data_IF_796189207836
#
_entry.id   IF_796189207836
#
_cell.length_a   1.000
_cell.length_b   1.000
_cell.length_c   1.000
_cell.angle_alpha   90.00
_cell.angle_beta   90.00
_cell.angle_gamma   90.00
#
_symmetry.space_group_name_H-M   'P 1'
#
loop_
_entity.id
_entity.type
_entity.pdbx_description
1 polymer ?
#
# COMPACT_ATOMS: atom_id res chain seq x y z
N UNK A 1 10.69 -53.52 -35.08
CA UNK A 1 9.90 -52.96 -33.31
C UNK A 1 8.54 -52.15 -33.78
N UNK A 2 7.54 -52.13 -33.42
CA UNK A 2 6.64 -53.06 -33.14
C UNK A 2 6.61 -53.58 -31.71
N UNK A 3 5.85 -53.45 -30.74
CA UNK A 3 4.46 -53.58 -31.59
C UNK A 3 2.91 -53.17 -30.36
N UNK A 4 2.01 -52.98 -30.69
CA UNK A 4 0.66 -53.14 -30.21
C UNK A 4 0.49 -52.04 -28.71
N UNK A 5 -1.30 -52.45 -28.52
CA UNK A 5 -2.77 -52.40 -29.28
C UNK A 5 -3.42 -51.63 -28.19
N UNK A 6 -4.62 -51.20 -28.35
CA UNK A 6 -5.86 -51.02 -29.06
C UNK A 6 -6.50 -50.05 -29.34
N UNK A 7 -8.26 -50.60 -29.47
CA UNK A 7 -9.30 -48.97 -30.20
C UNK A 7 -10.20 -49.61 -29.09
N UNK A 8 -11.50 -48.62 -29.63
CA UNK A 8 -12.73 -48.87 -29.36
C UNK A 8 -13.55 -47.36 -29.74
N UNK A 9 -14.66 -47.65 -30.45
CA UNK A 9 -15.37 -46.62 -31.30
C UNK A 9 -16.68 -46.94 -31.44
N UNK A 10 -17.81 -46.40 -31.21
CA UNK A 10 -18.94 -46.54 -31.72
C UNK A 10 -19.92 -45.34 -32.23
N UNK A 11 -20.82 -46.15 -33.19
CA UNK A 11 -21.75 -44.87 -34.09
C UNK A 11 -23.11 -45.10 -33.24
N UNK A 12 -24.17 -44.26 -33.60
CA UNK A 12 -24.87 -43.93 -33.50
C UNK A 12 -25.77 -42.94 -34.49
N UNK A 13 -26.58 -42.63 -35.08
CA UNK A 13 -27.23 -41.45 -35.54
C UNK A 13 -28.94 -41.33 -35.96
N UNK A 14 -29.47 -40.27 -36.04
CA UNK A 14 -30.54 -39.77 -36.73
C UNK A 14 -31.79 -40.04 -35.64
N UNK A 15 -31.74 -38.57 -34.99
CA UNK A 15 -33.38 -38.13 -34.81
C UNK A 15 -33.59 -36.43 -35.09
N UNK A 16 -34.43 -35.47 -35.84
CA UNK A 16 -34.65 -34.71 -35.96
C UNK A 16 -35.53 -33.94 -35.01
N UNK A 17 -35.60 -33.02 -33.91
CA UNK A 17 -36.66 -31.97 -33.54
C UNK A 17 -36.74 -30.56 -33.31
N UNK A 18 -37.81 -30.15 -33.53
CA UNK A 18 -37.52 -28.67 -34.20
C UNK A 18 -37.58 -28.25 -32.36
N UNK A 19 -36.46 -27.01 -32.22
CA UNK A 19 -36.56 -26.15 -31.27
C UNK A 19 -37.44 -25.09 -31.02
N UNK A 20 -38.19 -24.99 -30.48
CA UNK A 20 -38.97 -24.02 -29.42
C UNK A 20 -37.94 -22.74 -29.22
N UNK A 21 -37.94 -21.94 -29.44
CA UNK A 21 -37.14 -20.51 -28.48
C UNK A 21 -37.65 -20.57 -27.27
N UNK A 22 -36.85 -20.79 -26.22
CA UNK A 22 -36.94 -20.57 -24.96
C UNK A 22 -36.12 -19.19 -23.93
N UNK A 23 -36.89 -18.51 -23.25
CA UNK A 23 -36.17 -17.41 -22.96
C UNK A 23 -34.86 -17.54 -22.47
N UNK A 24 -34.82 -16.58 -22.02
CA UNK A 24 -33.37 -16.13 -21.51
C UNK A 24 -33.13 -16.58 -20.18
N UNK A 25 -32.78 -17.63 -19.55
CA UNK A 25 -32.62 -17.80 -17.98
C UNK A 25 -31.65 -17.47 -17.31
N UNK A 26 -31.57 -16.48 -16.41
CA UNK A 26 -29.83 -15.93 -16.13
C UNK A 26 -28.86 -16.73 -15.33
N UNK A 27 -27.75 -17.17 -16.27
CA UNK A 27 -26.76 -17.75 -16.09
C UNK A 27 -26.15 -16.89 -14.63
N UNK A 28 -25.90 -17.90 -13.49
CA UNK A 28 -25.17 -17.03 -12.44
C UNK A 28 -23.72 -18.31 -12.39
N UNK A 29 -22.63 -17.53 -13.32
CA UNK A 29 -21.30 -18.17 -13.02
C UNK A 29 -20.80 -18.60 -11.83
N UNK A 30 -20.69 -20.28 -11.54
CA UNK A 30 -19.78 -20.31 -10.32
C UNK A 30 -18.65 -20.67 -11.33
N UNK A 31 -17.60 -20.49 -10.35
CA UNK A 31 -16.07 -20.68 -11.05
C UNK A 31 -15.83 -22.07 -10.92
N UNK A 32 -15.19 -22.61 -11.47
CA UNK A 32 -14.90 -23.99 -10.90
C UNK A 32 -13.41 -24.02 -10.54
N UNK A 33 -13.39 -24.31 -9.31
CA UNK A 33 -12.02 -24.01 -8.59
C UNK A 33 -11.36 -25.97 -8.72
N UNK A 34 -10.21 -26.09 -9.39
CA UNK A 34 -9.84 -26.99 -9.29
C UNK A 34 -8.70 -27.68 -8.10
N UNK A 35 -9.66 -28.06 -6.81
CA UNK A 35 -8.83 -28.38 -5.97
C UNK A 35 -8.07 -29.81 -5.75
N UNK A 36 -6.96 -29.97 -5.96
CA UNK A 36 -6.34 -31.05 -6.41
C UNK A 36 -6.18 -31.68 -4.61
N UNK A 37 -7.08 -32.88 -4.34
CA UNK A 37 -6.72 -33.41 -2.94
C UNK A 37 -6.00 -33.63 -2.34
N UNK A 38 -4.86 -32.93 -1.50
CA UNK A 38 -3.74 -33.32 -0.43
C UNK A 38 -3.85 -33.31 0.67
N UNK A 39 -3.40 -34.63 1.02
CA UNK A 39 -3.93 -35.51 2.55
C UNK A 39 -4.03 -34.49 3.99
N UNK A 40 -4.80 -34.72 4.12
CA UNK A 40 -5.81 -33.40 5.57
C UNK A 40 -4.99 -33.51 6.76
N UNK A 41 -3.83 -34.48 6.98
CA UNK A 41 -3.19 -34.69 8.16
C UNK A 41 -2.18 -33.64 8.77
N UNK A 42 -1.63 -32.84 7.99
CA UNK A 42 -0.44 -31.83 7.72
C UNK A 42 -0.71 -30.42 8.29
N UNK A 43 -2.11 -29.87 8.22
CA UNK A 43 -2.73 -28.77 8.91
C UNK A 43 -2.57 -28.26 10.44
N UNK A 44 -2.05 -28.52 11.11
CA UNK A 44 -1.36 -28.23 12.82
C UNK A 44 -1.81 -26.56 12.76
N UNK A 45 -2.87 -26.78 13.20
CA UNK A 45 -3.38 -24.84 13.76
C UNK A 45 -3.73 -24.42 12.37
N UNK A 46 -4.81 -23.12 12.38
CA UNK A 46 -5.05 -22.16 11.63
C UNK A 46 -4.36 -21.20 11.78
N UNK A 47 -3.90 -20.27 10.52
CA UNK A 47 -2.87 -19.04 10.86
C UNK A 47 -3.76 -18.06 11.31
N UNK A 48 -3.30 -16.96 11.98
CA UNK A 48 -3.85 -15.99 12.65
C UNK A 48 -4.76 -15.18 11.21
N UNK A 49 -5.98 -15.39 11.42
CA UNK A 49 -6.66 -14.36 10.24
C UNK A 49 -6.65 -12.81 10.95
N UNK A 50 -6.01 -11.97 10.54
CA UNK A 50 -6.16 -10.49 10.66
C UNK A 50 -7.93 -10.20 10.44
N UNK A 51 -8.31 -9.78 11.31
CA UNK A 51 -9.44 -9.37 10.54
C UNK A 51 -9.83 -8.05 10.91
N UNK A 52 -9.60 -7.29 10.33
CA UNK A 52 -9.93 -5.98 10.10
C UNK A 52 -11.43 -5.13 10.30
N UNK A 53 -12.44 -6.25 10.52
CA UNK A 53 -13.77 -5.81 10.84
C UNK A 53 -13.46 -5.81 12.36
N UNK A 54 -12.37 -5.80 13.49
CA UNK A 54 -12.28 -5.80 14.94
C UNK A 54 -11.63 -4.28 15.07
N UNK A 55 -12.38 -3.19 14.36
CA UNK A 55 -12.36 -2.19 15.31
C UNK A 55 -13.21 -1.75 16.50
N UNK A 56 -12.23 -2.34 17.45
CA UNK A 56 -12.75 -2.21 19.08
C UNK A 56 -12.88 -0.86 19.27
N UNK A 57 -14.35 0.08 19.73
CA UNK A 57 -13.68 0.91 19.85
C UNK A 57 -12.82 1.34 21.73
N UNK A 58 -12.03 1.40 21.76
CA UNK A 58 -11.48 1.47 23.00
C UNK A 58 -11.83 2.65 23.80
N UNK A 59 -12.18 2.29 25.07
CA UNK A 59 -12.57 2.97 26.12
C UNK A 59 -11.50 4.14 26.37
N UNK A 60 -11.83 5.54 26.69
CA UNK A 60 -10.77 6.40 26.90
C UNK A 60 -9.06 6.21 27.76
N UNK A 61 -8.32 6.10 27.08
CA UNK A 61 -7.32 5.95 27.85
C UNK A 61 -6.79 7.59 28.46
N UNK A 62 -6.69 7.91 29.75
CA UNK A 62 -6.58 9.30 30.33
C UNK A 62 -5.24 10.01 29.71
N UNK A 63 -5.79 10.85 28.91
CA UNK A 63 -4.84 11.68 28.20
C UNK A 63 -4.57 12.31 29.34
N UNK A 64 -2.78 12.10 29.41
CA UNK A 64 -2.35 13.38 30.42
C UNK A 64 -2.70 14.70 30.10
N UNK A 65 -2.95 15.23 31.45
CA UNK A 65 -3.88 16.85 31.32
C UNK A 65 -2.36 17.42 30.40
N UNK A 66 -3.16 17.95 29.23
CA UNK A 66 -2.31 19.22 28.40
C UNK A 66 -2.11 20.12 29.06
N UNK A 67 -0.79 20.79 29.87
CA UNK A 67 -0.79 22.10 30.36
C UNK A 67 -1.63 23.10 29.34
N UNK A 68 -2.10 24.28 30.03
CA UNK A 68 -2.94 25.01 29.56
C UNK A 68 -2.20 25.77 28.30
N UNK A 69 -2.08 26.65 27.45
CA UNK A 69 -0.98 27.30 27.04
C UNK A 69 -1.61 28.53 27.40
N UNK A 70 -0.63 29.32 28.09
CA UNK A 70 -0.71 30.57 28.71
C UNK A 70 -0.45 32.09 27.17
N UNK A 71 -1.87 31.76 26.47
CA UNK A 71 -1.66 32.68 25.79
C UNK A 71 -1.15 33.98 26.26
N UNK A 72 -0.13 34.27 25.02
CA UNK A 72 0.05 36.17 25.21
C UNK A 72 -0.69 37.19 25.23
N UNK A 73 -0.85 38.00 26.26
CA UNK A 73 -2.11 38.93 25.88
C UNK A 73 -1.26 40.02 24.95
N UNK A 74 -2.00 40.52 23.84
CA UNK A 74 -1.89 41.16 23.36
C UNK A 74 -2.99 42.35 23.49
N UNK A 75 -2.42 43.75 23.76
CA UNK A 75 -3.13 44.48 24.39
C UNK A 75 -3.94 45.80 23.21
N UNK A 76 -4.68 45.99 23.35
CA UNK A 76 -6.27 46.98 22.79
C UNK A 76 -6.44 46.33 21.42
N UNK A 77 -7.35 46.22 20.54
CA UNK A 77 -8.34 47.77 20.67
C UNK A 77 -9.64 46.76 21.51
N UNK A 78 -11.11 48.05 21.52
CA UNK A 78 -11.91 48.08 21.61
C UNK A 78 -12.72 47.44 20.96
N UNK A 79 -12.91 45.86 20.87
CA UNK A 79 -13.82 44.87 20.11
C UNK A 79 -14.35 44.17 21.24
N UNK A 80 -15.72 43.69 21.60
CA UNK A 80 -15.93 42.69 22.68
C UNK A 80 -15.46 41.47 21.88
N UNK A 81 -14.39 40.84 21.85
CA UNK A 81 -14.25 40.10 21.40
C UNK A 81 -14.46 38.73 22.36
N UNK A 82 -15.56 37.78 21.92
CA UNK A 82 -16.58 36.73 22.77
C UNK A 82 -15.39 35.89 22.77
N UNK A 83 -15.17 35.09 24.17
CA UNK A 83 -13.91 34.32 24.41
C UNK A 83 -14.40 33.51 23.44
N UNK A 84 -13.26 32.72 22.72
CA UNK A 84 -13.02 31.78 21.74
C UNK A 84 -13.66 30.04 22.51
N UNK A 85 -14.97 29.60 22.11
CA UNK A 85 -15.26 28.66 22.63
C UNK A 85 -14.13 27.71 22.67
N UNK A 86 -13.68 26.90 23.68
CA UNK A 86 -12.97 25.81 23.88
C UNK A 86 -13.16 24.60 22.90
N UNK A 87 -12.31 24.38 21.92
CA UNK A 87 -12.46 23.46 20.41
C UNK A 87 -13.46 22.11 20.97
N UNK A 88 -14.04 21.79 21.33
CA UNK A 88 -14.42 20.73 21.26
C UNK A 88 -13.73 19.19 20.91
N UNK A 89 -13.35 18.43 22.03
CA UNK A 89 -12.29 17.32 21.36
C UNK A 89 -13.24 16.14 20.77
N UNK A 90 -13.24 15.77 19.71
CA UNK A 90 -13.44 14.71 19.01
C UNK A 90 -13.11 13.43 19.49
N UNK A 91 -13.74 12.66 19.81
CA UNK A 91 -13.82 11.37 19.99
C UNK A 91 -12.45 10.56 19.40
N UNK A 92 -11.60 9.88 19.98
CA UNK A 92 -10.26 9.46 19.36
C UNK A 92 -10.41 7.76 18.99
N UNK A 93 -10.04 7.31 17.97
CA UNK A 93 -10.33 6.15 17.68
C UNK A 93 -8.63 5.84 17.19
N UNK A 94 -8.22 4.55 17.25
CA UNK A 94 -7.18 3.67 17.10
C UNK A 94 -7.14 2.04 16.16
N UNK A 95 -6.39 1.78 15.21
CA UNK A 95 -6.40 0.23 15.13
C UNK A 95 -4.76 -0.17 16.37
N UNK A 96 -5.68 -1.50 16.40
CA UNK A 96 -4.34 -2.30 16.79
C UNK A 96 -3.27 -2.11 15.86
N UNK A 97 -2.13 -2.11 16.88
CA UNK A 97 -0.95 -2.18 15.97
C UNK A 97 -0.63 -4.01 15.22
N UNK A 98 -0.56 -3.27 13.57
CA UNK A 98 -0.59 -4.51 13.05
C UNK A 98 0.98 -5.10 13.19
N UNK A 99 2.17 -4.90 13.18
CA UNK A 99 3.07 -5.71 13.28
C UNK A 99 4.38 -4.33 14.80
N UNK A 100 4.41 -5.64 16.21
CA UNK A 100 5.50 -4.16 16.76
C UNK A 100 6.76 -4.61 16.27
N UNK A 101 7.35 -5.82 16.50
CA UNK A 101 8.73 -6.48 16.30
C UNK A 101 8.86 -6.86 14.77
N UNK A 102 9.43 -6.18 13.35
CA UNK A 102 9.51 -6.66 12.30
C UNK A 102 10.61 -7.83 12.31
N UNK A 103 10.55 -9.15 12.27
CA UNK A 103 11.76 -9.71 11.53
C UNK A 103 11.81 -10.25 9.83
N UNK A 104 13.13 -9.86 9.31
CA UNK A 104 13.24 -9.52 8.36
C UNK A 104 14.18 -10.57 7.94
N UNK A 105 14.78 -11.34 6.88
CA UNK A 105 15.85 -11.43 6.24
C UNK A 105 15.97 -10.80 4.46
N UNK A 106 17.52 -10.04 4.61
CA UNK A 106 17.37 -9.18 3.40
C UNK A 106 18.78 -9.83 3.12
N UNK A 107 18.51 -10.50 1.32
CA UNK A 107 19.26 -11.33 0.92
C UNK A 107 20.20 -10.76 -0.48
N UNK A 108 21.65 -10.23 -0.19
CA UNK A 108 21.96 -9.88 -1.56
C UNK A 108 22.22 -11.38 -2.59
N UNK A 109 21.76 -10.72 -3.61
CA UNK A 109 21.84 -12.17 -4.70
C UNK A 109 23.11 -11.82 -5.96
N UNK A 110 23.72 -12.78 -6.54
CA UNK A 110 24.98 -12.54 -7.54
C UNK A 110 24.38 -13.57 -8.57
N UNK A 111 24.03 -13.52 -10.06
CA UNK A 111 24.08 -14.16 -10.59
C UNK A 111 25.19 -14.83 -11.76
N UNK A 112 26.00 -15.69 -11.39
CA UNK A 112 27.00 -16.07 -11.99
C UNK A 112 26.94 -17.58 -12.42
N UNK A 113 27.79 -17.44 -13.66
CA UNK A 113 28.15 -18.85 -14.56
C UNK A 113 29.02 -19.49 -13.70
N UNK A 114 29.59 -20.59 -14.02
CA UNK A 114 30.78 -21.75 -13.91
C UNK A 114 32.06 -21.45 -13.68
N UNK A 115 32.46 -20.14 -14.50
CA UNK A 115 33.27 -19.74 -14.62
C UNK A 115 33.82 -18.11 -13.65
N UNK A 116 32.44 -17.74 -13.33
CA UNK A 116 32.49 -16.31 -12.12
C UNK A 116 32.17 -15.36 -13.01
N UNK A 117 31.78 -15.13 -14.44
CA UNK A 117 31.58 -14.74 -15.27
C UNK A 117 30.15 -14.30 -14.97
N UNK A 118 29.31 -13.09 -14.59
CA UNK A 118 28.13 -12.55 -14.43
C UNK A 118 27.51 -13.39 -15.87
N UNK A 119 26.04 -13.92 -15.01
CA UNK A 119 24.90 -14.20 -16.08
C UNK A 119 24.44 -13.27 -17.11
N UNK A 120 24.38 -14.00 -18.50
CA UNK A 120 23.24 -13.33 -19.71
C UNK A 120 22.53 -13.02 -19.13
N UNK A 121 21.44 -11.53 -19.42
CA UNK A 121 20.64 -10.99 -18.83
C UNK A 121 21.34 -9.88 -17.23
N UNK A 122 22.17 -10.59 -16.78
CA UNK A 122 22.71 -9.48 -15.45
C UNK A 122 23.98 -8.49 -15.47
N UNK A 123 23.80 -8.21 -14.74
CA UNK A 123 25.41 -7.59 -13.88
C UNK A 123 25.63 -8.20 -12.47
N UNK A 124 26.82 -8.39 -12.18
CA UNK A 124 27.54 -7.69 -11.05
C UNK A 124 26.56 -6.97 -10.39
N UNK A 125 26.34 -7.03 -8.80
CA UNK A 125 26.20 -5.85 -7.81
C UNK A 125 27.31 -4.80 -7.74
N UNK A 126 27.21 -3.79 -7.99
CA UNK A 126 28.03 -2.42 -7.64
C UNK A 126 27.48 -1.89 -6.08
N UNK A 127 27.20 -2.40 -5.34
CA UNK A 127 26.90 -2.20 -3.80
C UNK A 127 27.24 -3.62 -3.20
N UNK A 128 27.95 -2.98 -1.83
CA UNK A 128 28.28 -3.89 -0.60
C UNK A 128 27.26 -4.84 0.17
N UNK A 129 27.30 -5.89 0.30
CA UNK A 129 26.88 -6.19 1.63
C UNK A 129 26.45 -5.47 2.70
N UNK A 130 27.49 -4.16 3.13
CA UNK A 130 28.01 -3.50 4.38
C UNK A 130 27.24 -2.16 3.85
N UNK A 131 27.02 -2.31 2.60
CA UNK A 131 26.29 -0.68 2.27
C UNK A 131 24.85 -0.92 2.79
N UNK A 132 24.50 -2.53 2.29
CA UNK A 132 23.07 -2.86 2.23
C UNK A 132 22.59 -3.14 3.44
N UNK A 133 23.58 -3.69 4.28
CA UNK A 133 23.18 -3.40 5.89
C UNK A 133 23.43 -2.20 6.39
N UNK A 134 23.99 -0.88 5.78
CA UNK A 134 23.65 0.54 6.46
C UNK A 134 22.80 0.82 5.71
N UNK A 135 22.00 0.47 4.98
CA UNK A 135 20.86 0.97 4.04
C UNK A 135 19.56 0.04 4.89
N UNK A 136 19.63 -1.11 5.52
CA UNK A 136 18.57 -1.49 6.10
C UNK A 136 18.74 -1.26 7.68
N UNK A 137 19.95 -1.16 8.62
CA UNK A 137 19.73 -0.66 10.17
C UNK A 137 20.76 0.75 10.39
N UNK A 138 21.06 1.28 9.29
CA UNK A 138 21.75 1.94 9.75
C UNK A 138 23.05 2.10 9.45
N UNK A 139 23.85 3.25 8.81
CA UNK A 139 25.42 3.27 8.77
C UNK A 139 25.80 4.53 9.62
N UNK A 140 27.35 4.52 9.38
CA UNK A 140 27.79 5.94 10.32
C UNK A 140 27.65 7.19 9.06
N UNK A 141 27.01 6.88 8.01
CA UNK A 141 26.58 8.20 7.15
C UNK A 141 25.28 8.28 6.50
N UNK A 142 24.30 7.57 6.99
CA UNK A 142 22.70 7.16 6.78
C UNK A 142 22.34 6.84 8.38
N UNK A 143 22.29 7.41 9.41
CA UNK A 143 21.45 6.95 10.87
C UNK A 143 20.16 6.88 10.66
N UNK A 144 20.22 8.52 10.22
CA UNK A 144 18.53 8.62 9.68
C UNK A 144 18.09 7.92 8.43
N UNK A 145 19.08 7.57 7.43
CA UNK A 145 18.52 7.43 6.12
C UNK A 145 18.42 5.91 6.11
N UNK A 146 17.68 5.13 6.90
CA UNK A 146 17.35 3.59 6.45
C UNK A 146 16.43 3.11 6.92
N UNK A 147 15.90 1.94 6.12
CA UNK A 147 14.67 1.02 6.75
C UNK A 147 14.36 1.20 8.39
N UNK A 148 15.35 0.55 9.21
CA UNK A 148 14.75 1.04 10.20
C UNK A 148 14.89 1.99 11.18
N UNK A 149 15.28 3.55 10.86
CA UNK A 149 14.83 4.68 10.91
C UNK A 149 13.98 5.06 10.70
N UNK A 150 13.69 4.98 9.67
CA UNK A 150 12.36 5.31 8.34
C UNK A 150 10.97 4.73 9.44
N UNK A 151 10.73 3.22 9.65
CA UNK A 151 9.85 2.15 10.16
C UNK A 151 10.14 2.71 12.05
N UNK A 152 10.80 3.32 12.28
CA UNK A 152 10.97 3.80 13.87
C UNK A 152 10.52 5.07 13.87
N UNK A 153 10.90 6.18 13.41
CA UNK A 153 10.55 7.12 13.04
C UNK A 153 8.94 7.49 12.71
N UNK A 154 8.43 7.08 11.46
CA UNK A 154 7.32 6.86 10.86
C UNK A 154 6.37 6.43 12.01
N UNK A 155 6.64 5.44 12.60
CA UNK A 155 6.02 4.58 13.31
C UNK A 155 5.52 5.29 15.11
N UNK A 156 6.22 6.19 15.28
CA UNK A 156 6.42 6.73 16.71
C UNK A 156 7.38 6.06 17.95
N UNK A 157 8.12 4.64 17.40
CA UNK A 157 9.03 3.92 18.18
C UNK A 157 7.87 2.85 18.09
N UNK A 158 7.03 2.58 17.36
CA UNK A 158 5.99 1.51 17.81
C UNK A 158 6.48 0.48 17.00
N UNK A 159 7.06 0.24 15.82
CA UNK A 159 7.26 -0.34 15.01
C UNK A 159 8.97 -0.40 14.39
N UNK A 160 9.78 -1.31 14.87
CA UNK A 160 10.72 -1.79 14.89
C UNK A 160 11.21 -2.74 14.19
N UNK A 161 12.36 -2.24 13.37
CA UNK A 161 13.44 -3.20 12.84
C UNK A 161 14.99 -3.09 13.57
N UNK A 162 15.17 -4.54 13.70
CA UNK A 162 16.80 -4.28 14.04
C UNK A 162 17.59 -5.47 14.03
N UNK A 163 19.35 -5.54 14.19
CA UNK A 163 19.64 -6.67 13.44
C UNK A 163 19.59 -7.82 14.84
N UNK A 164 19.17 -7.58 16.29
CA UNK A 164 18.56 -8.68 16.80
C UNK A 164 17.54 -9.64 16.24
N UNK A 165 16.52 -9.02 15.76
CA UNK A 165 15.40 -9.39 15.38
C UNK A 165 15.58 -9.95 13.35
N UNK A 166 16.51 -9.08 12.84
CA UNK A 166 16.55 -9.35 11.59
C UNK A 166 18.09 -9.85 11.24
N UNK A 167 17.76 -9.88 9.59
CA UNK A 167 19.68 -10.39 8.94
C UNK A 167 19.95 -9.64 8.07
N UNK A 168 20.41 -9.03 7.33
CA UNK A 168 20.92 -8.78 5.65
C UNK A 168 22.11 -10.29 5.68
N UNK A 169 22.15 -11.04 5.08
CA UNK A 169 22.90 -12.20 4.57
C UNK A 169 24.53 -11.47 3.99
N UNK A 170 25.22 -12.79 4.07
CA UNK A 170 26.28 -12.76 3.28
C UNK A 170 26.22 -12.79 1.83
N UNK A 171 26.53 -12.19 0.55
CA UNK A 171 26.10 -12.81 -0.94
C UNK A 171 25.48 -14.12 -1.42
N UNK A 172 24.55 -14.36 -1.86
CA UNK A 172 24.64 -15.35 -2.35
C UNK A 172 24.12 -15.50 -3.77
N UNK A 173 25.11 -16.48 -4.25
CA UNK A 173 25.78 -16.49 -5.40
C UNK A 173 24.50 -17.83 -6.50
N UNK A 174 23.83 -17.58 -7.18
CA UNK A 174 22.96 -18.13 -8.02
C UNK A 174 23.62 -18.54 -9.65
N UNK A 175 23.29 -20.06 -10.29
CA UNK A 175 23.39 -20.23 -11.36
C UNK A 175 22.89 -19.43 -12.60
N UNK A 176 23.30 -19.55 -13.70
CA UNK A 176 22.41 -18.75 -14.84
C UNK A 176 21.39 -19.33 -14.72
N UNK A 177 20.64 -20.23 -14.30
CA UNK A 177 19.23 -21.03 -14.25
C UNK A 177 19.25 -22.23 -13.47
N UNK A 178 18.15 -22.15 -13.21
CA UNK A 178 17.62 -23.79 -12.42
C UNK A 178 16.65 -23.99 -12.33
N UNK A 179 15.87 -24.91 -11.22
CA UNK A 179 14.38 -25.61 -11.06
C UNK A 179 14.07 -25.12 -9.41
N UNK A 180 13.17 -24.45 -9.15
CA UNK A 180 12.44 -24.14 -8.15
C UNK A 180 11.61 -25.42 -7.97
N UNK A 181 11.65 -26.67 -7.29
CA UNK A 181 10.67 -28.22 -7.46
C UNK A 181 10.97 -28.43 -9.09
N UNK A 182 9.82 -28.30 -9.67
CA UNK A 182 9.27 -28.49 -11.03
C UNK A 182 9.30 -26.95 -11.69
N UNK A 183 9.15 -25.82 -11.18
CA UNK A 183 9.57 -24.50 -11.81
C UNK A 183 10.67 -24.58 -12.67
N UNK A 184 10.94 -24.20 -14.04
CA UNK A 184 12.55 -23.88 -14.05
C UNK A 184 12.29 -22.22 -13.72
N UNK A 185 13.68 -21.67 -13.74
CA UNK A 185 14.30 -20.84 -13.43
C UNK A 185 15.89 -20.38 -14.39
N UNK A 186 15.27 -18.75 -14.88
CA UNK A 186 16.35 -18.14 -15.59
C UNK A 186 16.54 -16.33 -15.00
N UNK A 187 17.49 -15.43 -15.86
CA UNK A 187 17.70 -13.88 -14.95
C UNK A 187 16.44 -13.29 -16.97
N UNK A 188 16.21 -13.84 -17.70
CA UNK A 188 15.95 -13.26 -18.84
C UNK A 188 14.21 -13.44 -18.80
N UNK A 189 13.76 -14.12 -17.43
CA UNK A 189 12.58 -14.22 -17.48
C UNK A 189 12.12 -13.24 -16.62
N UNK A 190 10.82 -11.90 -16.30
CA UNK A 190 10.29 -11.40 -14.93
C UNK A 190 9.37 -11.77 -14.83
N UNK A 191 8.77 -12.97 -14.83
CA UNK A 191 7.24 -14.21 -14.08
C UNK A 191 7.28 -14.03 -12.45
N UNK A 192 6.24 -13.79 -11.92
CA UNK A 192 6.19 -14.37 -10.89
C UNK A 192 6.63 -15.98 -9.90
N UNK A 193 6.50 -16.96 -11.48
CA UNK A 193 6.69 -17.99 -11.42
C UNK A 193 8.48 -18.27 -11.07
N UNK A 194 8.88 -17.19 -11.88
CA UNK A 194 10.20 -17.57 -12.29
C UNK A 194 11.13 -16.86 -10.75
N UNK A 195 10.66 -15.90 -10.47
CA UNK A 195 11.18 -15.30 -8.84
C UNK A 195 10.96 -16.48 -8.41
N UNK A 196 9.60 -17.08 -7.83
CA UNK A 196 9.51 -17.88 -6.96
C UNK A 196 10.36 -19.02 -6.94
N UNK A 197 10.70 -19.60 -7.87
CA UNK A 197 11.41 -20.64 -8.13
C UNK A 197 12.92 -20.40 -8.07
N UNK A 198 13.62 -19.22 -8.29
CA UNK A 198 14.75 -18.69 -8.08
C UNK A 198 14.40 -18.29 -6.51
N UNK A 199 14.14 -17.76 -5.52
CA UNK A 199 13.66 -17.61 -4.49
C UNK A 199 13.88 -19.26 -3.11
N UNK A 200 13.17 -19.88 -3.97
CA UNK A 200 13.17 -21.49 -3.11
C UNK A 200 14.35 -21.78 -3.08
N UNK A 201 15.62 -21.70 -4.30
CA UNK A 201 17.12 -22.04 -4.39
C UNK A 201 17.63 -21.12 -3.50
N UNK A 202 17.46 -19.94 -3.05
CA UNK A 202 17.98 -19.46 -2.17
C UNK A 202 17.89 -19.30 -0.66
N UNK A 203 16.78 -19.72 -0.33
CA UNK A 203 16.17 -20.51 0.81
C UNK A 203 16.91 -21.42 1.42
N UNK A 204 17.21 -22.19 -0.26
CA UNK A 204 17.95 -23.78 0.22
C UNK A 204 19.21 -23.43 0.39
N UNK A 205 20.03 -22.30 -0.54
CA UNK A 205 21.75 -22.59 -0.05
C UNK A 205 21.21 -21.73 1.39
N UNK A 206 20.96 -20.87 1.76
CA UNK A 206 20.68 -19.95 2.88
C UNK A 206 20.62 -21.21 4.01
N UNK A 207 20.10 -22.31 4.20
CA UNK A 207 19.50 -23.61 4.98
C UNK A 207 20.73 -23.95 4.78
N UNK A 208 21.59 -24.55 3.99
CA UNK A 208 23.46 -25.32 4.00
C UNK A 208 24.12 -24.85 4.64
N UNK A 209 24.01 -23.05 4.69
CA UNK A 209 24.88 -22.53 5.64
C UNK A 209 24.78 -22.49 6.85
N UNK A 210 23.51 -22.95 7.28
CA UNK A 210 23.25 -23.11 8.66
C UNK A 210 22.02 -22.02 9.25
N UNK A 211 21.79 -21.01 7.85
CA UNK A 211 20.69 -19.80 8.78
C UNK A 211 18.94 -20.80 7.95
N UNK A 212 18.44 -20.48 9.83
CA UNK A 212 17.02 -20.86 9.68
C UNK A 212 16.31 -19.49 9.21
N UNK A 213 15.76 -19.71 7.91
CA UNK A 213 15.23 -18.48 7.23
C UNK A 213 13.66 -18.80 7.64
N UNK A 214 13.51 -19.63 8.10
CA UNK A 214 11.77 -19.78 8.65
C UNK A 214 11.65 -19.09 10.29
N UNK A 215 12.85 -18.25 10.95
CA UNK A 215 12.59 -17.72 11.82
C UNK A 215 12.01 -16.16 10.94
N UNK A 216 12.56 -15.83 10.07
CA UNK A 216 12.02 -14.19 9.35
C UNK A 216 10.51 -14.12 8.31
N UNK A 217 9.97 -13.87 8.70
CA UNK A 217 8.42 -13.72 8.16
C UNK A 217 8.48 -12.88 7.01
N UNK A 218 9.31 -12.10 6.83
CA UNK A 218 9.71 -11.06 5.69
C UNK A 218 10.68 -11.01 4.89
N UNK A 219 10.95 -11.48 3.73
CA UNK A 219 11.84 -11.77 2.55
C UNK A 219 12.13 -10.93 2.23
N UNK A 220 13.24 -10.35 1.58
CA UNK A 220 14.05 -9.32 0.21
C UNK A 220 14.96 -9.92 -0.09
N UNK A 221 14.77 -10.70 -1.63
CA UNK A 221 15.38 -11.02 -2.22
C UNK A 221 16.24 -9.82 -3.08
N UNK A 222 17.38 -9.40 -2.89
CA UNK A 222 18.03 -8.47 -3.39
C UNK A 222 18.29 -8.70 -4.85
N UNK A 223 17.77 -8.44 -6.12
CA UNK A 223 18.11 -8.86 -6.89
C UNK A 223 19.69 -8.52 -7.83
N UNK A 224 20.18 -8.86 -8.98
CA UNK A 224 21.05 -8.29 -9.68
C UNK A 224 20.80 -7.85 -10.39
N UNK A 225 21.33 -6.43 -10.90
CA UNK A 225 20.72 -5.55 -12.11
C UNK A 225 20.60 -6.32 -13.42
N UNK A 226 18.95 -6.38 -13.79
CA UNK A 226 18.83 -7.20 -14.38
C UNK A 226 18.60 -6.05 -16.19
N UNK A 227 18.99 -6.50 -17.12
CA UNK A 227 19.26 -6.05 -18.30
C UNK A 227 17.72 -6.44 -19.33
N UNK A 228 17.15 -7.99 -18.62
CA UNK A 228 15.89 -8.60 -19.52
C UNK A 228 14.75 -7.44 -19.55
N UNK A 229 14.62 -6.35 -19.13
CA UNK A 229 13.55 -5.31 -18.46
C UNK A 229 12.50 -5.57 -17.89
N UNK A 230 13.03 -5.75 -16.69
CA UNK A 230 12.05 -6.41 -15.47
C UNK A 230 12.08 -4.47 -14.48
N UNK A 231 11.00 -3.63 -15.39
CA UNK A 231 10.79 -2.74 -15.21
C UNK A 231 10.75 -2.24 -13.51
N UNK A 232 10.77 -2.84 -12.72
CA UNK A 232 10.30 -2.64 -11.63
C UNK A 232 11.12 -2.23 -10.13
N UNK A 233 11.04 -1.09 -9.18
CA UNK A 233 12.06 -0.65 -8.12
C UNK A 233 12.10 -2.29 -6.97
N UNK A 234 10.95 -2.13 -7.25
CA UNK A 234 10.47 -3.71 -6.21
C UNK A 234 9.10 -4.16 -6.49
N UNK A 235 9.01 -5.40 -6.48
CA UNK A 235 7.52 -6.24 -6.21
C UNK A 235 7.37 -7.12 -5.17
N UNK A 236 6.31 -7.45 -4.59
CA UNK A 236 6.37 -7.64 -3.16
C UNK A 236 4.84 -8.14 -3.03
N UNK A 237 4.39 -9.46 -2.19
CA UNK A 237 3.60 -9.75 -1.70
C UNK A 237 2.54 -9.16 -1.01
N UNK A 238 1.54 -8.94 -1.50
CA UNK A 238 0.62 -8.32 -0.58
C UNK A 238 -0.51 -9.24 0.39
N UNK A 239 0.33 -8.83 1.37
CA UNK A 239 -0.11 -9.44 2.66
C UNK A 239 0.97 -11.10 2.65
N UNK A 240 0.84 -11.87 3.28
CA UNK A 240 1.37 -13.25 3.32
C UNK A 240 0.59 -14.23 2.75
N UNK A 241 1.71 -15.20 2.16
CA UNK A 241 1.43 -16.41 1.40
C UNK A 241 0.80 -17.18 2.37
N UNK A 242 0.15 -18.48 1.50
CA UNK A 242 -0.42 -19.86 2.33
C UNK A 242 0.41 -19.98 3.14
N UNK A 243 1.66 -20.29 3.76
CA UNK A 243 2.75 -20.67 4.63
C UNK A 243 2.54 -19.32 5.78
N UNK A 244 2.15 -18.68 5.58
CA UNK A 244 3.03 -17.38 6.72
C UNK A 244 3.81 -16.36 6.32
N UNK A 245 4.31 -16.46 4.65
CA UNK A 245 5.79 -15.97 4.92
C UNK A 245 5.58 -14.75 3.59
N UNK A 246 5.49 -13.82 3.95
CA UNK A 246 6.04 -12.84 2.59
C UNK A 246 7.16 -12.32 1.91
N UNK A 247 7.24 -12.52 0.77
CA UNK A 247 8.72 -12.22 -0.17
C UNK A 247 8.72 -11.13 -1.34
N UNK A 248 9.31 -10.72 -1.22
CA UNK A 248 9.40 -9.22 -1.90
C UNK A 248 11.12 -9.38 -2.58
N UNK A 249 11.17 -9.35 -3.93
CA UNK A 249 11.77 -9.25 -4.87
C UNK A 249 12.93 -7.63 -5.46
N UNK A 250 13.67 -7.34 -4.86
CA UNK A 250 14.31 -5.53 -4.75
C UNK A 250 15.25 -5.26 -6.08
N UNK A 251 15.11 -4.78 -6.90
CA UNK A 251 15.65 -4.55 -8.65
C UNK A 251 17.14 -3.92 -8.04
N UNK A 252 18.05 -4.86 -8.73
CA UNK A 252 19.69 -4.25 -8.64
C UNK A 252 20.06 -2.94 -8.25
N UNK A 253 19.37 -1.63 -8.88
CA UNK A 253 19.66 -0.20 -8.54
C UNK A 253 18.87 0.40 -6.91
N UNK A 254 18.01 -0.64 -6.34
CA UNK A 254 17.54 -0.15 -5.62
C UNK A 254 17.97 -1.05 -3.65
N UNK A 255 19.13 -1.30 -4.29
CA UNK A 255 19.81 -2.46 -2.43
C UNK A 255 19.75 -1.33 -1.47
N UNK A 256 19.87 -0.18 -2.02
CA UNK A 256 20.35 1.24 -0.98
C UNK A 256 19.15 1.95 -1.12
N UNK A 257 17.53 1.53 -1.21
CA UNK A 257 16.77 2.94 -1.47
C UNK A 257 15.78 2.15 -0.01
N UNK A 258 15.96 2.60 1.25
CA UNK A 258 15.02 2.22 2.21
C UNK A 258 13.34 2.71 1.82
N UNK A 259 13.36 3.47 1.10
CA UNK A 259 11.99 4.00 0.12
C UNK A 259 10.78 2.82 -0.40
N UNK A 260 11.71 1.49 -0.93
CA UNK A 260 11.22 0.56 -1.78
C UNK A 260 11.04 -0.32 -0.85
N UNK A 261 12.25 -0.44 0.16
CA UNK A 261 12.19 -1.70 1.44
C UNK A 261 10.63 -1.42 1.64
N UNK A 262 10.61 0.08 2.04
CA UNK A 262 9.29 0.23 2.75
C UNK A 262 8.04 0.23 1.95
N UNK A 263 7.68 0.46 0.79
CA UNK A 263 6.77 0.33 -0.08
C UNK A 263 6.45 -1.39 -0.22
N UNK A 264 7.72 -2.24 -0.33
CA UNK A 264 6.82 -3.95 -0.84
C UNK A 264 6.57 -4.34 1.11
N UNK A 265 7.31 -3.39 1.95
CA UNK A 265 6.99 -3.72 3.25
C UNK A 265 5.69 -3.21 3.61
N UNK A 266 5.10 -2.60 3.11
CA UNK A 266 4.24 -1.78 2.91
C UNK A 266 2.56 -2.87 2.54
N UNK A 267 2.99 -3.72 1.13
CA UNK A 267 2.42 -4.86 0.54
C UNK A 267 2.19 -5.66 1.88
N UNK A 268 3.27 -6.25 2.13
CA UNK A 268 3.41 -7.09 3.19
C UNK A 268 2.20 -7.49 4.08
N UNK A 269 2.45 -5.77 4.82
CA UNK A 269 1.09 -5.54 5.55
C UNK A 269 -0.07 -5.18 5.78
N UNK A 270 -0.66 -5.78 4.36
CA UNK A 270 -1.98 -5.45 3.81
C UNK A 270 -2.06 -4.26 3.40
N UNK A 271 -1.23 -2.82 3.05
CA UNK A 271 -1.43 -1.43 2.42
C UNK A 271 -1.42 -1.56 1.07
N UNK A 272 -2.03 -1.11 0.47
CA UNK A 272 -2.39 -0.53 -1.33
C UNK A 272 -1.62 0.39 -1.97
N UNK A 273 -1.56 0.11 -3.11
CA UNK A 273 -1.05 1.85 -3.29
C UNK A 273 -1.33 3.33 -2.93
N UNK A 274 -1.16 4.50 -3.01
CA UNK A 274 -1.37 5.77 -2.86
C UNK A 274 -1.28 6.34 -4.29
N UNK A 275 -2.65 6.00 -4.48
CA UNK A 275 -3.05 6.95 -5.71
C UNK A 275 -3.61 8.52 -5.81
N UNK A 276 -3.28 8.80 -6.55
CA UNK A 276 -3.52 10.56 -6.44
C UNK A 276 -4.69 10.64 -8.24
N UNK A 277 -4.59 11.91 -8.41
CA UNK A 277 -5.29 12.30 -9.70
C UNK A 277 -3.78 12.20 -10.60
N UNK A 278 -3.84 11.77 -12.01
CA UNK A 278 -2.82 11.66 -12.95
C UNK A 278 -2.03 12.95 -13.50
N UNK A 279 -1.49 13.66 -13.22
CA UNK A 279 -0.54 14.75 -14.01
C UNK A 279 -0.12 14.00 -15.52
N UNK A 280 -0.40 13.27 -15.88
CA UNK A 280 -0.17 12.94 -17.20
C UNK A 280 -1.40 12.60 -17.93
N UNK A 281 -2.50 12.38 -17.09
CA UNK A 281 -3.40 12.30 -18.14
C UNK A 281 -4.95 12.79 -17.38
N UNK A 282 -4.87 13.91 -17.27
CA UNK A 282 -5.91 14.70 -16.51
C UNK A 282 -7.52 14.53 -16.37
N UNK A 283 -7.96 13.85 -15.75
CA UNK A 283 -9.45 13.16 -14.79
C UNK A 283 -9.57 11.65 -15.25
N UNK A 284 -8.09 10.98 -14.74
CA UNK A 284 -7.95 9.91 -14.61
C UNK A 284 -7.00 9.71 -13.10
N UNK A 285 -7.61 8.45 -12.65
CA UNK A 285 -6.45 8.23 -11.51
C UNK A 285 -4.71 7.39 -11.67
N UNK A 286 -3.85 7.84 -11.33
CA UNK A 286 -3.04 7.33 -11.15
C UNK A 286 -2.79 6.53 -9.71
N UNK A 287 -2.23 5.28 -10.03
CA UNK A 287 -2.16 4.22 -9.18
C UNK A 287 -0.87 4.71 -7.95
N UNK A 288 -0.05 5.43 -8.38
CA UNK A 288 0.93 5.87 -7.63
C UNK A 288 1.09 7.16 -7.24
N UNK A 289 -0.42 7.93 -7.68
CA UNK A 289 0.28 9.60 -7.74
C UNK A 289 -0.14 10.31 -6.35
N UNK A 290 -0.39 9.66 -5.31
CA UNK A 290 -0.28 10.47 -4.40
C UNK A 290 1.68 10.26 -3.78
N UNK A 291 2.48 11.07 -4.08
CA UNK A 291 3.79 11.35 -3.63
C UNK A 291 3.94 11.45 -2.29
N UNK A 292 2.80 12.33 -1.57
CA UNK A 292 2.93 12.22 -0.27
C UNK A 292 3.34 10.85 0.59
N UNK A 293 3.09 9.63 0.04
CA UNK A 293 2.82 8.43 0.60
C UNK A 293 3.89 7.66 0.35
N UNK A 294 4.61 6.68 1.25
CA UNK A 294 5.69 5.51 0.63
C UNK A 294 4.78 4.53 -0.13
N UNK A 295 3.81 4.29 -0.32
CA UNK A 295 3.10 3.73 -1.12
C UNK A 295 2.67 4.59 -2.44
N UNK A 296 2.93 5.59 -2.79
CA UNK A 296 2.88 6.31 -4.01
C UNK A 296 4.29 6.00 -4.72
N UNK A 297 4.30 6.57 -5.86
CA UNK A 297 5.76 7.00 -6.80
C UNK A 297 7.11 6.58 -5.91
N UNK A 298 8.30 6.21 -6.94
CA UNK A 298 9.41 6.11 -5.52
C UNK A 298 9.94 7.97 -5.13
N UNK A 299 11.10 8.43 -5.06
CA UNK A 299 11.89 7.59 -4.75
C UNK A 299 13.03 8.16 -3.05
N UNK A 300 12.11 9.22 -2.66
CA UNK A 300 12.76 9.98 -1.14
C UNK A 300 12.52 9.28 -0.19
N UNK A 301 12.56 9.26 1.15
CA UNK A 301 12.42 8.86 2.55
C UNK A 301 11.26 9.51 2.83
N UNK A 302 9.96 8.66 3.05
CA UNK A 302 8.90 9.40 3.58
C UNK A 302 7.74 8.18 4.29
N UNK A 303 7.06 9.11 4.86
CA UNK A 303 5.96 7.64 5.80
C UNK A 303 4.73 7.43 4.82
N UNK A 304 4.08 6.62 5.40
CA UNK A 304 2.72 6.59 4.88
C UNK A 304 1.96 7.33 5.21
N UNK A 305 0.96 7.46 3.95
CA UNK A 305 0.26 8.54 4.24
C UNK A 305 -1.07 8.42 5.28
N UNK A 306 -1.92 9.36 6.12
CA UNK A 306 -2.65 9.16 7.10
C UNK A 306 -3.69 8.03 6.79
N UNK A 307 -4.10 7.35 5.76
CA UNK A 307 -5.32 6.54 6.24
C UNK A 307 -4.06 4.83 6.58
N UNK A 308 -3.28 5.22 5.59
CA UNK A 308 -2.23 4.00 5.67
C UNK A 308 -1.80 4.00 6.99
N UNK A 309 -1.30 5.29 7.63
CA UNK A 309 -0.79 4.75 9.31
C UNK A 309 -1.81 4.80 10.04
N UNK A 310 -2.99 5.11 9.84
CA UNK A 310 -3.76 4.54 10.52
C UNK A 310 -4.47 3.15 10.15
N UNK A 311 -4.50 2.76 9.58
CA UNK A 311 -4.47 1.54 8.89
C UNK A 311 -3.20 0.22 9.55
N UNK A 312 -2.20 0.65 9.85
CA UNK A 312 -0.81 -0.12 10.62
C UNK A 312 -1.32 0.17 12.01
N UNK A 313 -2.08 1.03 12.65
CA UNK A 313 -2.38 1.50 14.09
C UNK A 313 -1.41 2.52 14.15
N UNK A 314 -0.57 2.82 13.78
CA UNK A 314 1.13 3.88 13.78
C UNK A 314 0.49 5.06 14.42
N UNK A 315 -0.81 5.35 13.98
CA UNK A 315 -1.55 6.95 14.59
C UNK A 315 -3.08 6.48 14.98
N UNK A 316 -3.85 7.71 15.91
CA UNK A 316 -4.91 7.47 15.94
C UNK A 316 -5.69 8.87 15.53
N UNK A 317 -6.96 8.44 14.94
CA UNK A 317 -7.71 9.45 14.44
C UNK A 317 -8.76 9.92 15.79
N UNK A 318 -8.95 11.26 15.63
CA UNK A 318 -10.20 12.59 15.85
C UNK A 318 -11.36 11.57 14.78
N UNK A 319 -12.50 11.53 15.43
CA UNK A 319 -13.56 11.01 14.20
C UNK A 319 -14.59 12.14 14.65
N UNK A 320 -15.02 12.47 13.69
CA UNK A 320 -16.48 13.01 13.12
C UNK A 320 -17.94 12.08 12.47
N UNK A 321 -18.48 11.73 13.23
CA UNK A 321 -19.51 10.83 12.49
C UNK A 321 -21.03 11.14 12.00
N UNK A 322 -21.38 12.85 12.27
CA UNK A 322 -22.47 13.44 11.80
C UNK A 322 -22.41 14.76 12.19
N UNK A 323 -22.38 15.63 11.57
CA UNK A 323 -22.73 17.38 10.69
C UNK A 323 -24.07 17.71 10.20
N UNK A 324 -24.69 18.30 11.00
CA UNK A 324 -25.88 18.67 10.50
C UNK A 324 -25.73 19.98 9.22
N UNK A 325 -26.82 20.50 8.69
CA UNK A 325 -26.58 21.64 7.60
C UNK A 325 -26.37 22.73 8.08
N UNK A 326 -25.69 23.75 8.20
CA UNK A 326 -25.31 25.12 8.69
C UNK A 326 -23.94 24.70 9.94
N UNK A 327 -23.96 23.10 10.36
CA UNK A 327 -22.56 23.28 11.21
C UNK A 327 -21.32 23.63 10.56
N UNK A 328 -20.85 24.06 11.79
CA UNK A 328 -19.19 24.09 11.57
C UNK A 328 -18.30 23.69 12.68
N UNK A 329 -17.41 23.23 12.60
CA UNK A 329 -16.13 22.47 13.97
C UNK A 329 -15.24 22.85 13.29
N UNK A 330 -14.35 23.61 14.39
CA UNK A 330 -13.22 23.68 14.10
C UNK A 330 -12.23 22.96 15.01
N UNK A 331 -11.19 22.41 14.82
CA UNK A 331 -10.41 21.62 15.67
C UNK A 331 -8.63 21.53 15.70
N UNK A 332 -7.75 21.37 16.35
CA UNK A 332 -6.31 21.48 16.24
C UNK A 332 -6.00 20.30 15.42
N UNK A 333 -5.65 19.58 14.10
CA UNK A 333 -5.16 19.07 13.93
C UNK A 333 -3.01 18.44 14.59
N UNK A 334 -3.32 18.01 14.83
CA UNK A 334 -1.28 17.57 15.08
C UNK A 334 -0.85 17.23 13.57
N UNK A 335 0.56 17.40 13.94
CA UNK A 335 1.12 17.23 12.62
C UNK A 335 1.51 15.35 12.58
N UNK A 336 0.83 14.22 12.07
CA UNK A 336 1.30 13.23 11.84
C UNK A 336 2.94 12.99 11.84
N UNK A 337 3.91 13.82 11.45
CA UNK A 337 5.68 13.54 11.48
C UNK A 337 6.14 13.57 12.66
N UNK A 338 5.30 14.10 13.75
CA UNK A 338 5.32 14.93 15.43
C UNK A 338 4.59 13.65 16.51
N UNK A 339 3.53 13.43 15.84
CA UNK A 339 2.34 13.33 17.15
C UNK A 339 1.73 11.73 16.54
N UNK A 340 1.80 10.90 17.35
CA UNK A 340 1.18 9.07 16.94
C UNK A 340 -0.55 9.31 17.32
N UNK A 341 -0.64 10.34 18.27
CA UNK A 341 -1.88 10.59 18.78
C UNK A 341 -2.68 11.61 18.59
N UNK A 342 -3.52 11.61 17.69
CA UNK A 342 -5.22 12.51 17.04
C UNK A 342 -4.47 13.11 15.99
N UNK A 343 -3.28 12.67 15.72
CA UNK A 343 -3.02 13.76 13.99
C UNK A 343 -3.67 13.25 12.72
N UNK A 344 -4.66 11.88 12.97
CA UNK A 344 -5.63 11.87 11.85
C UNK A 344 -7.25 12.59 11.87
N UNK A 345 -7.55 12.71 11.15
CA UNK A 345 -9.45 13.34 11.09
C UNK A 345 -10.16 11.95 10.37
N UNK A 346 -10.94 11.30 10.85
CA UNK A 346 -11.42 10.80 10.12
C UNK A 346 -13.33 11.42 10.35
N UNK A 347 -13.68 11.47 8.91
CA UNK A 347 -15.24 12.45 8.89
C UNK A 347 -15.62 10.72 8.28
N UNK A 348 -16.87 10.54 8.91
CA UNK A 348 -17.69 9.24 8.28
C UNK A 348 -19.15 10.05 7.94
N UNK A 349 -19.43 10.22 6.90
CA UNK A 349 -20.09 10.65 6.37
C UNK A 349 -21.86 10.57 6.46
N UNK A 350 -22.12 10.14 7.75
CA UNK A 350 -23.41 9.61 7.91
C UNK A 350 -24.73 9.85 7.13
N UNK A 351 -24.64 11.15 7.12
CA UNK A 351 -25.65 11.81 6.37
C UNK A 351 -25.93 12.02 4.30
N UNK A 352 -24.61 11.57 4.17
CA UNK A 352 -24.60 10.98 2.63
C UNK A 352 -24.09 9.25 2.61
N UNK A 353 -25.13 8.41 2.49
CA UNK A 353 -24.80 6.82 2.32
C UNK A 353 -24.58 6.95 0.94
N UNK A 354 -23.02 5.55 0.69
CA UNK A 354 -22.57 5.35 0.08
C UNK A 354 -21.19 6.07 -0.56
N UNK A 355 -20.83 7.29 0.46
CA UNK A 355 -19.97 7.90 0.22
C UNK A 355 -18.97 7.28 1.06
N UNK A 356 -17.65 7.30 0.54
CA UNK A 356 -16.38 6.77 1.21
C UNK A 356 -16.08 7.60 2.45
N UNK A 357 -15.31 7.35 4.06
CA UNK A 357 -14.82 8.36 4.66
C UNK A 357 -13.74 9.00 4.41
N UNK A 358 -14.10 10.07 4.08
CA UNK A 358 -13.12 11.00 4.40
C UNK A 358 -11.80 11.23 5.40
N UNK A 359 -10.35 11.00 5.12
CA UNK A 359 -9.47 11.36 6.10
C UNK A 359 -8.32 12.28 5.61
N UNK A 360 -8.19 13.41 6.51
CA UNK A 360 -7.51 14.32 7.06
C UNK A 360 -6.09 14.24 7.87
N UNK A 361 -5.30 14.62 6.97
CA UNK A 361 -3.91 14.80 7.38
C UNK A 361 -2.99 15.99 7.17
N UNK A 362 -2.39 16.20 8.49
CA UNK A 362 -1.65 17.08 8.43
C UNK A 362 -0.27 17.27 8.77
N UNK A 363 0.69 17.30 7.97
CA UNK A 363 2.37 16.58 8.16
C UNK A 363 3.60 17.96 6.96
N UNK A 364 4.37 17.57 8.23
CA UNK A 364 5.72 18.58 8.35
C UNK A 364 6.66 17.88 8.29
N UNK A 365 7.98 18.55 7.02
CA UNK A 365 9.52 18.15 7.01
C UNK A 365 9.95 17.75 8.46
N UNK A 366 9.52 16.72 9.16
CA UNK A 366 10.14 16.15 10.42
C UNK A 366 10.43 14.60 10.61
N UNK A 367 10.96 14.24 11.50
CA UNK A 367 10.65 12.56 11.78
C UNK A 367 10.92 12.25 10.25
N UNK A 368 10.44 11.08 9.95
CA UNK A 368 10.18 10.02 9.32
C UNK A 368 10.06 10.73 7.55
N UNK A 369 9.08 12.34 7.59
CA UNK A 369 9.03 13.08 6.83
C UNK A 369 10.16 14.04 6.54
N UNK A 370 11.51 13.58 6.98
CA UNK A 370 12.53 14.55 6.54
C UNK A 370 12.22 15.17 5.32
N UNK A 371 12.22 14.23 4.38
CA UNK A 371 11.81 13.94 2.61
C UNK A 371 10.66 14.13 1.83
N UNK A 372 9.94 14.65 2.53
CA UNK A 372 8.74 15.27 2.02
C UNK A 372 8.38 15.68 1.46
N UNK A 373 8.33 15.80 -0.13
CA UNK A 373 8.07 17.00 -0.89
C UNK A 373 7.35 18.30 -0.59
N UNK A 374 7.97 19.86 -1.31
CA UNK A 374 6.81 20.85 -0.51
C UNK A 374 5.28 20.88 -1.22
N UNK A 375 5.43 19.82 -2.38
CA UNK A 375 3.68 19.49 -2.43
C UNK A 375 3.07 19.35 -1.21
N UNK A 376 3.30 18.55 -0.74
CA UNK A 376 2.80 18.15 0.74
C UNK A 376 3.04 18.66 2.11
N UNK A 377 4.39 18.44 2.64
CA UNK A 377 4.86 19.44 3.52
C UNK A 377 4.30 20.58 3.52
N UNK A 378 3.76 20.74 5.10
CA UNK A 378 3.19 22.10 5.76
C UNK A 378 1.73 22.22 5.65
N UNK A 379 1.34 21.33 4.85
CA UNK A 379 -0.40 21.38 4.33
C UNK A 379 -1.20 20.43 4.79
N UNK A 380 -2.29 20.59 4.78
CA UNK A 380 -3.09 19.70 4.80
C UNK A 380 -3.86 19.13 3.37
N UNK A 381 -3.32 17.50 3.78
CA UNK A 381 -3.66 16.49 3.00
C UNK A 381 -5.29 16.01 2.95
N UNK A 382 -6.09 15.58 1.99
CA UNK A 382 -7.75 15.44 1.97
C UNK A 382 -7.37 13.81 1.03
N UNK A 383 -7.73 12.45 2.17
CA UNK A 383 -7.59 11.35 1.02
C UNK A 383 -9.14 10.90 1.42
N UNK A 384 -9.42 9.65 0.35
CA UNK A 384 -10.42 8.10 0.94
C UNK A 384 -9.25 6.71 0.73
N UNK A 385 -10.42 6.02 1.67
CA UNK A 385 -9.60 5.09 1.64
C UNK A 385 -10.23 3.91 1.01
N UNK A 386 -9.99 3.09 0.19
CA UNK A 386 -10.88 2.12 -0.99
C UNK A 386 -11.00 1.21 0.15
N UNK A 387 -12.94 0.27 -0.03
CA UNK A 387 -12.61 -0.83 0.63
C UNK A 387 -12.10 -1.75 0.67
N UNK A 388 -11.89 -2.91 1.36
CA UNK A 388 -10.99 -3.82 0.74
C UNK A 388 -12.16 -4.95 0.50
N UNK A 389 -11.86 -5.27 -0.93
CA UNK A 389 -12.74 -6.36 -1.56
C UNK A 389 -12.62 -7.67 -0.89
N UNK A 390 -11.57 -8.04 -0.37
CA UNK A 390 -10.72 -9.41 -0.06
C UNK A 390 -9.79 -9.31 0.63
N UNK A 391 -9.05 -10.35 0.67
CA UNK A 391 -7.34 -10.39 1.33
C UNK A 391 -6.19 -10.04 0.50
N UNK A 392 -6.94 -10.88 -0.56
CA UNK A 392 -6.03 -10.00 -1.74
C UNK A 392 -5.83 -8.94 -2.71
N UNK A 393 -6.67 -7.88 -2.35
CA UNK A 393 -7.08 -6.68 -2.70
C UNK A 393 -6.67 -5.90 -1.80
N UNK A 394 -5.73 -5.16 -1.16
CA UNK A 394 -5.61 -4.32 -0.15
C UNK A 394 -5.88 -2.84 -0.33
N UNK A 395 -6.06 -2.40 0.79
CA UNK A 395 -6.91 -0.81 0.72
C UNK A 395 -6.04 -0.02 -0.22
N UNK A 396 -6.27 0.33 -1.41
CA UNK A 396 -5.72 1.12 -2.32
C UNK A 396 -6.27 2.75 -1.17
N UNK A 397 -5.32 3.71 -1.19
CA UNK A 397 -5.72 4.95 -0.90
C UNK A 397 -5.64 5.97 -1.57
N UNK A 398 -6.46 7.05 -1.90
CA UNK A 398 -6.40 8.24 -3.32
C UNK A 398 -6.77 9.18 -2.62
N UNK A 399 -5.31 10.12 -3.02
CA UNK A 399 -5.40 11.46 -2.26
C UNK A 399 -6.50 12.51 -3.35
N UNK A 400 -6.88 13.14 -3.02
CA UNK A 400 -8.16 13.77 -3.43
C UNK A 400 -8.11 15.46 -3.52
N UNK A 401 -7.30 16.22 -2.85
CA UNK A 401 -6.67 17.61 -2.54
C UNK A 401 -5.51 17.54 -1.27
N UNK A 402 -4.67 18.59 -1.87
CA UNK A 402 -3.66 19.32 -1.02
C UNK A 402 -3.85 20.66 -0.97
N UNK A 403 -3.84 21.02 0.46
CA UNK A 403 -4.77 22.72 0.86
C UNK A 403 -3.31 23.22 1.42
N UNK A 404 -2.73 24.52 1.41
CA UNK A 404 -2.49 25.24 2.12
C UNK A 404 -3.05 26.11 3.29
N UNK A 405 -2.05 27.14 4.10
CA UNK A 405 -3.20 27.54 5.58
C UNK A 405 -3.50 28.85 4.22
N UNK A 406 -4.90 29.63 4.46
CA UNK A 406 -5.91 30.44 4.46
C UNK A 406 -6.97 29.44 3.17
N UNK A 407 -6.29 28.19 2.52
CA UNK A 407 -7.67 28.05 1.47
C UNK A 407 -8.36 27.06 2.12
N UNK A 408 -9.39 26.77 1.08
CA UNK A 408 -10.49 25.64 1.65
C UNK A 408 -10.79 24.92 0.32
N UNK A 409 -12.03 23.71 0.15
CA UNK A 409 -12.22 22.78 -0.20
C UNK A 409 -13.38 22.38 -0.40
N UNK A 410 -14.11 21.77 -1.50
CA UNK A 410 -15.24 21.35 -1.28
C UNK A 410 -15.38 20.08 -1.43
N UNK A 411 -15.31 18.83 -0.90
CA UNK A 411 -16.03 17.51 -1.20
C UNK A 411 -17.43 17.15 -1.49
N UNK A 412 -17.48 17.51 -2.65
CA UNK A 412 -19.21 17.56 -2.98
C UNK A 412 -19.72 16.28 -2.83
N UNK A 413 -19.05 15.05 -2.71
CA UNK A 413 -20.12 13.35 -2.34
C UNK A 413 -20.78 13.62 -1.38
N UNK A 414 -20.15 14.31 -0.20
CA UNK A 414 -20.78 14.49 1.22
C UNK A 414 -21.35 15.60 1.19
N UNK A 415 -21.48 16.95 0.61
CA UNK A 415 -21.61 18.23 0.81
C UNK A 415 -20.94 18.73 1.59
N UNK A 416 -19.64 18.70 1.83
CA UNK A 416 -18.66 18.72 3.11
C UNK A 416 -17.65 19.84 2.41
N UNK A 417 -17.18 20.99 3.27
CA UNK A 417 -16.25 21.64 2.84
C UNK A 417 -15.35 21.77 4.09
N UNK A 418 -13.77 21.91 3.83
CA UNK A 418 -12.74 21.43 4.54
C UNK A 418 -11.62 22.65 4.40
N UNK A 419 -11.59 23.75 5.59
CA UNK A 419 -10.89 24.73 5.63
C UNK A 419 -9.05 24.19 6.16
N UNK A 420 -8.07 24.87 5.80
CA UNK A 420 -6.85 24.98 6.71
C UNK A 420 -6.81 26.39 6.76
N UNK A 421 -7.01 27.26 8.12
CA UNK A 421 -6.75 28.21 8.22
C UNK A 421 -5.23 28.72 8.61
N UNK A 422 -4.51 28.45 9.36
CA UNK A 422 -3.31 28.01 9.73
C UNK A 422 -2.55 26.98 10.18
N UNK A 423 -1.50 27.37 10.22
CA UNK A 423 -0.49 25.82 10.30
C UNK A 423 0.91 26.43 11.32
N UNK A 424 1.60 25.45 12.59
CA UNK A 424 3.01 25.77 12.93
C UNK A 424 3.26 24.19 12.13
N UNK A 425 4.76 23.92 13.17
CA UNK A 425 5.48 22.87 12.94
C UNK A 425 4.72 21.64 13.76
N UNK A 426 4.27 21.82 14.34
CA UNK A 426 3.15 20.59 15.52
C UNK A 426 1.51 20.56 14.78
N UNK A 427 1.14 21.30 14.60
CA UNK A 427 -0.42 21.21 13.95
C UNK A 427 -0.79 22.18 12.97
N UNK A 428 -2.25 22.44 12.48
CA UNK A 428 -2.78 22.95 11.50
C UNK A 428 -4.38 23.38 12.22
N UNK A 429 -4.51 24.57 12.23
CA UNK A 429 -6.22 24.64 12.44
C UNK A 429 -7.07 24.42 11.18
N UNK A 430 -7.94 23.76 11.68
CA UNK A 430 -8.76 23.01 10.55
C UNK A 430 -10.02 23.16 10.86
N UNK A 431 -11.19 23.81 10.16
CA UNK A 431 -12.42 23.78 10.19
C UNK A 431 -13.14 22.57 9.16
N UNK A 432 -13.91 21.76 10.00
CA UNK A 432 -14.71 21.33 9.07
C UNK A 432 -16.18 21.67 8.80
N UNK A 433 -17.13 22.27 7.91
CA UNK A 433 -18.52 22.82 7.81
C UNK A 433 -19.28 22.39 6.68
N UNK A 434 -20.32 21.83 7.03
CA UNK A 434 -21.78 21.64 6.18
C UNK A 434 -22.65 22.60 5.95
N UNK A 435 -22.60 23.44 4.99
CA UNK A 435 -23.68 24.51 4.50
C UNK A 435 -24.53 24.10 4.41
N UNK A 436 -25.49 25.12 4.74
CA UNK A 436 -27.43 24.85 4.98
C UNK A 436 -26.96 25.54 3.42
N UNK A 437 -28.34 25.35 2.70
CA UNK A 437 -28.67 25.55 1.69
C UNK A 437 -29.16 27.31 1.57
N UNK A 438 -28.02 27.99 0.51
CA UNK A 438 -27.85 29.22 0.53
C UNK A 438 -26.69 30.19 0.95
N UNK A 439 -26.04 29.28 2.43
CA UNK A 439 -25.00 29.85 3.36
C UNK A 439 -23.67 28.99 2.34
N UNK A 440 -23.13 29.73 2.70
CA UNK A 440 -21.12 29.96 2.52
C UNK A 440 -20.45 29.35 3.97
N UNK A 441 -19.68 28.33 3.56
CA UNK A 441 -18.37 28.64 4.74
C UNK A 441 -17.64 29.62 5.01
N UNK A 442 -17.21 29.89 6.11
CA UNK A 442 -16.50 31.16 6.38
C UNK A 442 -14.77 30.98 6.10
N UNK A 443 -14.50 29.76 5.04
CA UNK A 443 -13.13 30.22 4.20
C UNK A 443 -13.59 30.62 2.93
N UNK A 444 -12.03 30.98 2.20
CA UNK A 444 -12.07 30.82 1.02
C UNK A 444 -11.99 29.75 -0.24
N UNK A 445 -13.02 29.47 -0.25
CA UNK A 445 -13.07 27.85 -1.46
C UNK A 445 -12.42 28.26 -2.38
N UNK A 446 -11.31 27.58 -3.09
CA UNK A 446 -11.42 27.21 -4.00
C UNK A 446 -11.63 26.12 -4.54
N UNK A 447 -12.68 25.93 -5.62
CA UNK A 447 -13.38 25.01 -6.60
C UNK A 447 -12.40 24.50 -7.31
N UNK A 448 -11.48 23.45 -6.78
CA UNK A 448 -10.50 22.39 -7.33
C UNK A 448 -11.57 21.61 -8.34
N UNK A 449 -11.08 21.60 -9.59
CA UNK A 449 -11.45 20.99 -10.24
C UNK A 449 -12.00 19.67 -10.10
N UNK A 450 -13.56 19.42 -10.52
CA UNK A 450 -13.90 18.30 -9.73
C UNK A 450 -13.68 17.21 -10.29
N UNK A 451 -12.70 16.25 -9.88
CA UNK A 451 -12.12 14.83 -10.51
C UNK A 451 -13.14 13.64 -10.82
N UNK A 452 -14.23 13.90 -12.06
CA UNK A 452 -15.28 13.08 -12.47
C UNK A 452 -14.32 11.82 -12.86
N UNK A 453 -14.11 10.79 -11.80
CA UNK A 453 -13.07 9.78 -11.77
C UNK A 453 -14.67 8.87 -12.63
N UNK A 454 -14.09 9.02 -13.98
CA UNK A 454 -15.11 7.93 -14.75
C UNK A 454 -14.02 6.41 -14.65
N UNK A 455 -15.10 5.92 -13.91
CA UNK A 455 -15.00 4.76 -13.15
C UNK A 455 -15.57 3.70 -14.51
N UNK A 456 -14.28 3.81 -15.49
CA UNK A 456 -15.14 2.87 -16.81
C UNK A 456 -15.26 1.42 -16.24
N UNK A 457 -17.00 1.54 -16.67
CA UNK A 457 -17.51 0.08 -16.42
C UNK A 457 -16.76 -0.47 -17.52
N UNK A 458 -16.12 -2.07 -16.81
CA UNK A 458 -15.94 -2.74 -17.41
C UNK A 458 -16.30 -3.38 -19.33
N UNK A 459 -15.85 -2.81 -20.17
CA UNK A 459 -16.21 -3.36 -21.29
C UNK A 459 -16.61 -4.70 -21.42
N UNK A 460 -17.74 -5.28 -21.72
CA UNK A 460 -17.97 -6.89 -21.90
C UNK A 460 -17.01 -7.26 -23.18
N UNK A 461 -15.90 -7.84 -22.52
CA UNK A 461 -14.94 -8.22 -24.27
C UNK A 461 -16.10 -8.92 -25.04
N UNK A 462 -16.67 -8.75 -25.85
CA UNK A 462 -17.71 -9.70 -26.89
C UNK A 462 -16.00 -10.78 -27.57
N UNK A 463 -16.39 -11.86 -27.60
CA UNK A 463 -15.19 -12.99 -27.83
C UNK A 463 -15.41 -12.63 -29.06
N UNK A 464 -14.90 -11.87 -29.94
CA UNK A 464 -14.92 -12.41 -31.40
C UNK A 464 -15.18 -13.91 -32.01
N UNK A 465 -15.87 -14.11 -32.64
CA UNK A 465 -16.02 -15.85 -32.98
C UNK A 465 -14.89 -15.91 -34.05
N UNK A 466 -14.63 -17.40 -33.43
CA UNK A 466 -12.92 -17.60 -33.88
C UNK A 466 -13.56 -17.82 -35.12
N UNK A 467 -13.22 -17.39 -36.46
CA UNK A 467 -13.03 -17.29 -37.94
C UNK A 467 -11.88 -18.20 -38.24
N UNK A 468 -12.73 -19.64 -38.64
CA UNK A 468 -11.49 -20.38 -39.11
C UNK A 468 -10.78 -19.93 -40.31
N UNK A 469 -9.18 -19.76 -40.23
CA UNK A 469 -8.42 -19.31 -41.28
C UNK A 469 -8.10 -20.83 -42.01
N UNK A 470 -9.13 -20.49 -43.41
CA UNK A 470 -8.40 -21.47 -44.57
C UNK A 470 -7.23 -21.32 -44.71
N UNK A 471 -6.73 -22.68 -44.97
CA UNK A 471 -5.17 -22.91 -45.63
C UNK A 471 -4.97 -22.54 -46.83
N UNK A 472 -4.10 -21.26 -47.38
CA UNK A 472 -3.74 -21.10 -49.16
C UNK A 472 -3.32 -22.40 -49.38
N UNK A 473 -3.92 -22.73 -50.46
CA UNK A 473 -2.86 -24.18 -51.14
C UNK A 473 -1.65 -23.87 -51.81
N UNK A 474 -0.98 -24.68 -51.59
CA UNK A 474 0.72 -24.67 -52.16
C UNK A 474 0.42 -24.13 -53.57
N UNK A 475 1.43 -23.91 -54.23
CA UNK A 475 1.40 -24.34 -56.04
C UNK A 475 2.57 -25.26 -55.86
N UNK A 476 2.07 -26.55 -56.69
CA UNK A 476 3.19 -27.00 -57.73
C UNK A 476 3.78 -26.04 -58.63
#
# INVERSE_FOLDING_TARGET
MQALLFVLLAHWAVAGLALRPLEPVALTGEAIVLVGDLPSSILGSRPPTFKASTIKTTQQLPVPAARPLVAAAATAANGTARPAAAAAMLPTISNPLVLGELSALFVPISATDATGLACSGTSFSFVSVDEVKAAIFGGPWTPDRSLAATLNSCSHGRSRLTPQNSLVTDLVTLPCGGYGGQVPWNWDDCSFYNWMAMSDNVDAILRSRGIDVNRYKFRFYLMPRLYSGCGYEGLGYQGLDGYGIARNWVGGYSWTSPQVYLHELGHNLQVGHASGPSAAIPGTIDEYGDDSCAMGSCCFNRCFNTPHAFQLGWISAQQRAALAPGQSVSLQLPSQSVSAAGSALRVVPTWAPGVPDLWLGYRTKAGGDAELFDAFAGKLSAYTLQPATDFSHPQASLLLATLPAGKGWAWQPAGLSVCMHSATSQYALVTLCRPAAGQACACTVEVAPSIRIVVATPRKKMRRPYTARRAAPTRT
#
